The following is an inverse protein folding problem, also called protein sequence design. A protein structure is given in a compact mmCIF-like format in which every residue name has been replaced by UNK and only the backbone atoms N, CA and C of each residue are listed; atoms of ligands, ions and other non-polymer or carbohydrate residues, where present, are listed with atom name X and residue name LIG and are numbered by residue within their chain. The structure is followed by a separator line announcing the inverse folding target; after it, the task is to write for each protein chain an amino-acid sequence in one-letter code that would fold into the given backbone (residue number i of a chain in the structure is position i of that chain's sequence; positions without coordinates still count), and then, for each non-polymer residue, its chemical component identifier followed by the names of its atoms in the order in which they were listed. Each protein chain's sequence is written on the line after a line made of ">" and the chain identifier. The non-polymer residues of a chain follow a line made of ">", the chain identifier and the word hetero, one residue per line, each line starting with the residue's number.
data_IF_964189027475
#
_entry.id   IF_964189027475
#
_cell.length_a   1.000
_cell.length_b   1.000
_cell.length_c   1.000
_cell.angle_alpha   90.00
_cell.angle_beta   90.00
_cell.angle_gamma   90.00
#
_symmetry.space_group_name_H-M   'P 1'
#
loop_
_entity.id
_entity.type
_entity.pdbx_description
1 polymer ?
#
# COMPACT_ATOMS: atom_id res chain seq x y z
N UNK A 1 -14.88 16.36 7.87
CA UNK A 1 -14.64 15.22 7.91
C UNK A 1 -13.55 15.20 7.97
N UNK A 2 -12.64 14.04 8.82
CA UNK A 2 -11.65 13.64 8.56
C UNK A 2 -11.37 12.49 7.43
N UNK A 3 -10.39 12.59 6.76
CA UNK A 3 -9.99 11.86 5.48
C UNK A 3 -10.16 10.81 6.29
N UNK A 4 -10.66 9.36 5.54
CA UNK A 4 -10.38 8.13 6.16
C UNK A 4 -9.61 7.66 5.37
N UNK A 5 -8.88 7.83 4.84
CA UNK A 5 -7.57 6.97 3.67
C UNK A 5 -6.71 7.80 3.23
N UNK A 6 -5.54 7.88 3.20
CA UNK A 6 -4.71 8.81 2.40
C UNK A 6 -3.96 7.33 1.89
N UNK A 7 -4.01 7.50 0.40
CA UNK A 7 -3.28 6.70 -0.40
C UNK A 7 -1.91 7.02 -0.60
N UNK A 8 -0.51 6.56 -0.99
CA UNK A 8 0.54 7.61 -1.78
C UNK A 8 1.20 6.37 -2.45
N UNK A 9 0.86 6.71 -3.50
CA UNK A 9 1.17 5.45 -5.13
C UNK A 9 2.60 6.41 -5.28
N UNK A 10 3.65 5.42 -5.89
CA UNK A 10 5.26 5.73 -6.60
C UNK A 10 4.51 6.41 -7.92
N UNK A 11 3.65 5.87 -8.65
CA UNK A 11 3.54 5.98 -10.49
C UNK A 11 2.14 6.39 -10.35
N UNK A 12 1.60 7.26 -11.80
CA UNK A 12 0.47 7.72 -12.04
C UNK A 12 -0.75 6.46 -11.88
N UNK A 13 -0.30 5.49 -12.78
CA UNK A 13 -1.38 4.52 -13.01
C UNK A 13 -1.25 4.26 -11.66
N UNK A 14 -0.55 3.65 -10.88
CA UNK A 14 -1.06 2.81 -9.41
C UNK A 14 -1.95 3.85 -8.64
N UNK A 15 -2.02 5.40 -8.91
CA UNK A 15 -2.88 6.24 -8.26
C UNK A 15 -4.29 6.04 -9.22
N UNK A 16 -4.37 6.13 -10.29
CA UNK A 16 -5.32 5.94 -10.67
C UNK A 16 -6.33 4.96 -10.46
N UNK A 17 -5.65 3.54 -10.74
CA UNK A 17 -6.25 2.38 -10.55
C UNK A 17 -6.57 2.15 -9.18
N UNK A 18 -6.08 3.26 -8.43
CA UNK A 18 -6.13 2.54 -6.90
C UNK A 18 -7.43 3.34 -6.79
N UNK A 19 -7.56 4.39 -6.48
CA UNK A 19 -8.11 5.61 -6.87
C UNK A 19 -9.68 5.36 -7.16
N UNK A 20 -9.75 4.66 -8.76
CA UNK A 20 -10.98 4.17 -9.18
C UNK A 20 -11.55 2.67 -8.54
N UNK A 21 -11.01 1.40 -7.61
CA UNK A 21 -11.43 1.00 -6.56
C UNK A 21 -12.02 1.28 -5.61
N UNK A 22 -11.79 2.68 -4.78
CA UNK A 22 -12.29 3.06 -3.91
C UNK A 22 -13.62 4.22 -4.40
N UNK A 23 -13.33 4.31 -5.48
CA UNK A 23 -14.67 5.23 -6.05
C UNK A 23 -15.79 4.28 -6.55
N UNK A 24 -15.40 2.80 -6.88
CA UNK A 24 -16.22 2.07 -7.34
C UNK A 24 -17.08 1.40 -6.12
N UNK A 25 -16.45 1.64 -5.09
CA UNK A 25 -16.97 0.91 -3.51
C UNK A 25 -18.12 1.73 -2.82
N UNK A 26 -18.03 2.78 -3.78
CA UNK A 26 -19.14 4.58 -3.28
C UNK A 26 -18.09 5.17 -2.22
N UNK A 27 -16.92 5.42 -2.46
CA UNK A 27 -16.25 6.57 -1.50
C UNK A 27 -16.05 7.66 -2.45
N UNK A 28 -15.98 8.59 -1.61
CA UNK A 28 -16.05 10.05 -2.02
C UNK A 28 -14.32 10.20 -2.18
N UNK A 29 -13.88 9.82 -3.50
CA UNK A 29 -12.15 9.99 -4.04
C UNK A 29 -11.92 11.01 -4.49
N UNK A 30 -10.68 11.41 -4.45
CA UNK A 30 -9.74 12.51 -5.15
C UNK A 30 -8.80 12.28 -5.22
N UNK A 31 -8.10 12.07 -6.89
CA UNK A 31 -6.55 11.37 -6.83
C UNK A 31 -6.10 13.30 -7.40
N UNK A 32 -4.05 13.21 -6.85
CA UNK A 32 -4.28 14.21 -6.79
C UNK A 32 -2.73 14.10 -7.42
N UNK A 33 -1.94 14.69 -8.20
CA UNK A 33 -0.54 15.18 -8.99
C UNK A 33 0.31 15.63 -7.81
N UNK A 34 -0.26 16.75 -7.31
CA UNK A 34 0.71 17.69 -6.31
C UNK A 34 -0.16 17.60 -5.25
N UNK A 35 1.02 18.33 -4.45
CA UNK A 35 0.94 18.46 -3.37
C UNK A 35 1.33 19.21 -2.33
N UNK A 36 1.02 20.32 -2.19
CA UNK A 36 1.31 21.60 -1.13
C UNK A 36 1.93 21.36 0.22
N UNK A 37 3.00 22.01 0.87
CA UNK A 37 3.30 21.59 1.96
C UNK A 37 2.39 21.80 3.21
N UNK A 38 0.78 22.00 2.77
CA UNK A 38 0.10 21.93 3.56
C UNK A 38 -1.28 20.90 3.72
N UNK A 39 -1.57 20.04 4.54
CA UNK A 39 -2.83 19.25 4.28
C UNK A 39 -4.40 19.72 3.67
N UNK A 40 -4.42 19.31 2.33
CA UNK A 40 -5.45 19.83 1.64
C UNK A 40 -6.57 20.13 2.65
N UNK A 41 -7.49 21.24 2.11
CA UNK A 41 -8.81 21.19 2.59
C UNK A 41 -9.83 20.61 1.89
N UNK A 42 -10.17 19.16 1.88
CA UNK A 42 -11.28 18.45 0.93
C UNK A 42 -11.80 17.47 1.75
N UNK A 43 -12.96 17.59 1.25
CA UNK A 43 -14.00 17.00 1.83
C UNK A 43 -13.92 15.55 1.64
N UNK A 44 -13.18 14.84 0.86
CA UNK A 44 -13.03 13.46 0.69
C UNK A 44 -12.70 12.49 1.44
N UNK A 45 -13.32 11.14 1.27
CA UNK A 45 -13.68 10.26 2.08
C UNK A 45 -11.61 9.51 2.04
N UNK A 46 -11.65 9.30 1.05
CA UNK A 46 -10.73 8.97 0.34
C UNK A 46 -9.59 9.81 -0.52
N UNK A 47 -8.32 10.13 -0.07
CA UNK A 47 -7.23 10.87 -0.90
C UNK A 47 -6.35 10.04 -1.49
N UNK A 48 -6.05 10.00 -3.02
CA UNK A 48 -4.97 9.61 -3.79
C UNK A 48 -3.61 10.48 -4.05
N UNK A 49 -2.66 10.27 -3.94
CA UNK A 49 -1.53 11.21 -3.90
C UNK A 49 -0.32 10.50 -4.97
N UNK A 50 -0.22 10.81 -6.04
CA UNK A 50 0.52 10.55 -6.40
C UNK A 50 2.12 11.09 -6.27
N UNK A 51 2.78 10.95 -5.72
CA UNK A 51 4.33 10.70 -5.05
C UNK A 51 5.54 10.38 -6.28
N UNK A 52 5.60 10.72 -7.23
CA UNK A 52 7.09 9.94 -8.45
C UNK A 52 7.91 10.21 -8.14
N UNK A 53 8.05 8.67 -7.51
CA UNK A 53 9.46 8.09 -6.56
C UNK A 53 9.97 6.67 -7.10
N UNK A 54 9.61 5.98 -8.12
CA UNK A 54 9.75 4.58 -8.68
C UNK A 54 11.14 5.10 -9.24
N UNK A 55 11.61 5.78 -9.83
CA UNK A 55 12.52 6.21 -10.35
C UNK A 55 13.72 7.16 -9.98
N UNK A 56 13.44 7.63 -8.59
CA UNK A 56 14.35 8.06 -7.97
C UNK A 56 15.12 7.23 -6.96
N UNK A 57 16.22 8.00 -6.12
CA UNK A 57 17.03 7.44 -5.46
C UNK A 57 16.46 6.87 -4.54
N UNK A 58 16.64 5.73 -3.65
CA UNK A 58 16.21 5.50 -2.31
C UNK A 58 15.75 6.60 -1.13
N UNK A 59 17.47 7.36 -1.08
CA UNK A 59 17.00 8.35 -0.32
C UNK A 59 15.77 9.82 -0.95
N UNK A 60 16.13 9.84 -2.02
CA UNK A 60 15.21 10.98 -2.43
C UNK A 60 13.63 10.58 -2.22
N UNK A 61 13.59 9.09 -2.70
CA UNK A 61 12.63 8.72 -2.59
C UNK A 61 11.59 8.32 -0.68
N UNK A 62 12.70 8.48 -0.52
CA UNK A 62 12.09 8.05 1.59
C UNK A 62 12.04 9.55 1.67
N UNK A 63 12.54 10.65 1.21
CA UNK A 63 12.79 12.26 1.51
C UNK A 63 10.84 12.49 1.50
N UNK A 64 11.04 12.02 0.38
CA UNK A 64 9.52 13.15 -0.76
C UNK A 64 8.67 11.87 0.28
N UNK A 65 8.07 10.66 0.32
CA UNK A 65 7.07 10.07 0.93
C UNK A 65 7.21 10.25 2.64
N UNK A 66 8.31 10.45 3.45
CA UNK A 66 8.40 10.85 4.65
C UNK A 66 7.77 12.42 4.73
N UNK A 67 8.24 13.36 3.98
CA UNK A 67 7.51 14.85 4.08
C UNK A 67 5.60 14.22 3.69
N UNK A 68 5.05 13.73 3.10
CA UNK A 68 4.17 14.14 2.64
C UNK A 68 3.05 13.05 4.47
N UNK A 69 4.05 11.93 5.06
CA UNK A 69 3.40 11.12 5.67
C UNK A 69 3.28 12.09 7.19
N UNK A 70 4.71 13.38 7.38
CA UNK A 70 4.59 13.89 8.15
C UNK A 70 3.48 15.03 8.42
N UNK A 71 2.72 15.47 7.14
CA UNK A 71 1.99 16.42 7.12
C UNK A 71 1.00 15.62 7.17
N UNK A 72 0.31 14.40 7.28
CA UNK A 72 -0.90 13.19 6.87
C UNK A 72 -0.92 13.26 8.51
N UNK A 73 -0.33 13.25 9.23
CA UNK A 73 -0.14 12.57 10.68
C UNK A 73 -0.56 13.47 11.66
N UNK A 74 -2.14 12.59 12.35
CA UNK A 74 -2.57 13.22 12.75
C UNK A 74 -3.84 13.45 12.58
N UNK A 75 -4.04 13.82 11.10
CA UNK A 75 -5.29 14.26 10.41
C UNK A 75 -5.84 13.06 9.33
N UNK A 76 -5.73 12.35 9.08
CA UNK A 76 -6.15 11.15 8.77
C UNK A 76 -6.06 9.71 9.36
N UNK A 77 -7.66 8.33 8.68
CA UNK A 77 -7.60 7.91 9.63
C UNK A 77 -6.36 6.56 9.58
N UNK A 78 -6.24 6.31 7.81
CA UNK A 78 -5.34 5.16 7.64
C UNK A 78 -4.56 5.74 6.56
N UNK A 79 -3.21 5.67 6.22
CA UNK A 79 -1.86 5.99 5.49
C UNK A 79 -1.89 4.36 4.79
N UNK A 80 -1.94 4.42 3.51
CA UNK A 80 -1.84 3.27 2.67
C UNK A 80 -0.58 3.05 1.63
N UNK A 81 0.48 3.07 2.14
CA UNK A 81 1.20 3.06 0.50
C UNK A 81 1.09 1.74 -0.79
N UNK A 82 1.17 2.28 -1.64
CA UNK A 82 0.46 1.92 -2.75
C UNK A 82 1.77 1.68 -2.96
N UNK A 83 2.77 0.35 -3.46
CA UNK A 83 3.67 -0.91 -4.12
C UNK A 83 2.90 -0.86 -5.89
N UNK A 84 4.32 -1.07 -5.88
CA UNK A 84 4.36 -1.95 -7.58
C UNK A 84 4.18 -3.54 -7.42
N UNK A 85 3.08 -4.30 -8.12
CA UNK A 85 3.16 -5.97 -7.62
C UNK A 85 4.23 -6.46 -7.90
N UNK A 86 4.86 -6.05 -9.09
CA UNK A 86 6.55 -6.68 -9.07
C UNK A 86 7.25 -6.54 -8.35
N UNK A 87 7.12 -5.62 -7.12
CA UNK A 87 8.21 -4.95 -6.34
C UNK A 87 9.11 -4.06 -7.06
N UNK A 88 8.87 -2.99 -8.02
CA UNK A 88 9.87 -2.44 -8.96
C UNK A 88 9.54 -1.23 -8.26
N UNK A 89 10.71 -0.15 -7.70
CA UNK A 89 10.89 0.88 -7.45
C UNK A 89 11.52 0.70 -5.99
N UNK A 90 11.57 1.59 -5.24
CA UNK A 90 12.29 2.14 -3.83
C UNK A 90 11.14 1.64 -3.04
N UNK A 91 10.34 0.28 -2.58
CA UNK A 91 10.19 -0.43 -2.11
C UNK A 91 10.30 -0.19 -0.35
N UNK A 92 11.32 -0.66 -0.24
CA UNK A 92 11.97 -0.48 1.20
C UNK A 92 12.15 1.02 1.72
N UNK A 93 13.00 2.13 1.00
CA UNK A 93 12.66 3.48 1.20
C UNK A 93 11.34 3.97 1.70
N UNK A 94 10.81 3.67 0.61
CA UNK A 94 9.22 4.21 1.14
C UNK A 94 8.29 3.62 2.37
N UNK A 95 8.58 2.73 2.35
CA UNK A 95 8.07 1.92 3.70
C UNK A 95 8.55 2.41 4.87
N UNK A 96 9.67 2.60 4.71
CA UNK A 96 10.57 2.97 6.13
C UNK A 96 9.97 4.65 6.24
N UNK A 97 9.60 4.74 5.27
CA UNK A 97 9.68 6.97 5.31
C UNK A 97 8.22 6.97 5.48
N UNK A 98 7.12 5.90 5.69
CA UNK A 98 5.36 5.85 6.28
C UNK A 98 5.73 5.30 7.57
N UNK A 99 6.36 4.33 7.85
CA UNK A 99 6.52 3.87 9.11
C UNK A 99 7.28 4.96 10.20
N UNK A 100 8.56 5.63 9.86
CA UNK A 100 8.87 6.72 10.83
C UNK A 100 8.70 8.50 10.72
N UNK A 101 7.80 8.18 9.47
CA UNK A 101 7.29 9.45 9.08
C UNK A 101 5.90 10.00 10.81
N UNK A 102 4.79 8.54 10.46
CA UNK A 102 3.69 8.33 11.10
C UNK A 102 4.44 8.15 13.18
N UNK A 103 3.69 9.27 14.14
CA UNK A 103 4.51 8.48 15.44
C UNK A 103 3.20 8.26 15.98
N UNK A 104 1.62 7.66 15.13
CA UNK A 104 0.99 7.40 16.45
C UNK A 104 1.13 5.74 16.34
N UNK A 105 2.16 5.16 14.98
CA UNK A 105 1.71 3.29 14.75
C UNK A 105 2.98 3.43 14.97
N UNK A 106 3.02 2.28 15.40
CA UNK A 106 4.41 0.98 15.59
C UNK A 106 4.54 0.18 14.69
N UNK A 107 3.56 -0.47 14.23
CA UNK A 107 3.08 -1.65 13.01
C UNK A 107 3.08 -1.26 11.64
N UNK A 108 3.41 -1.48 10.88
CA UNK A 108 2.87 -0.95 8.97
C UNK A 108 2.98 -2.61 8.84
N UNK A 109 1.80 -2.61 8.10
CA UNK A 109 0.92 -4.27 7.85
C UNK A 109 1.10 -4.29 6.15
N UNK A 110 2.00 -5.06 5.32
CA UNK A 110 2.50 -4.88 4.49
C UNK A 110 2.22 -6.22 3.69
N UNK A 111 1.09 -6.33 2.61
CA UNK A 111 0.51 -7.50 1.63
C UNK A 111 1.01 -6.98 0.69
N UNK A 112 1.92 -7.53 -0.44
CA UNK A 112 2.82 -7.13 -1.52
C UNK A 112 1.93 -8.02 -2.44
N UNK A 113 0.71 -9.63 -1.89
CA UNK A 113 0.18 -10.31 -2.81
C UNK A 113 -1.11 -9.35 -4.27
N UNK A 114 -1.21 -10.22 -5.38
CA UNK A 114 -1.43 -9.86 -6.16
C UNK A 114 -2.36 -11.11 -7.02
N UNK A 115 -3.18 -12.10 -5.85
CA UNK A 115 -3.61 -13.41 -6.85
C UNK A 115 -4.30 -13.54 -7.92
N UNK A 116 -5.33 -12.75 -8.09
CA UNK A 116 -6.00 -12.30 -9.55
C UNK A 116 -4.69 -12.19 -10.45
N UNK A 117 -3.90 -11.85 -10.35
CA UNK A 117 -2.67 -12.06 -11.42
C UNK A 117 -1.21 -12.75 -11.83
N UNK A 118 -1.62 -14.37 -10.62
CA UNK A 118 -0.47 -15.05 -10.08
C UNK A 118 0.98 -14.22 -9.40
N UNK A 119 0.85 -13.13 -8.63
CA UNK A 119 1.66 -12.89 -7.85
C UNK A 119 1.46 -12.87 -6.50
N UNK A 120 2.38 -13.91 -6.02
CA UNK A 120 2.12 -14.21 -4.38
C UNK A 120 3.25 -14.68 -4.29
N UNK A 121 3.30 -13.87 -2.47
CA UNK A 121 4.35 -14.21 -1.40
C UNK A 121 4.32 -15.40 -0.67
N UNK A 122 5.38 -16.16 -0.55
CA UNK A 122 5.23 -17.38 0.41
C UNK A 122 6.86 -17.19 0.93
N UNK A 123 6.76 -17.84 2.32
CA UNK A 123 8.34 -17.76 3.16
C UNK A 123 9.20 -16.47 2.84
N UNK A 124 8.44 -15.39 2.63
CA UNK A 124 9.04 -14.14 2.46
C UNK A 124 9.46 -13.67 0.75
N UNK A 125 9.59 -15.06 0.22
CA UNK A 125 10.03 -14.73 -1.16
C UNK A 125 8.37 -14.48 -2.30
N UNK A 126 8.90 -13.46 -3.05
CA UNK A 126 7.99 -12.85 -4.17
C UNK A 126 7.87 -13.47 -5.50
N UNK A 127 6.71 -14.39 -6.15
CA UNK A 127 6.44 -15.14 -7.67
C UNK A 127 5.76 -14.46 -8.39
N UNK A 128 5.86 -14.79 -9.44
CA UNK A 128 5.10 -14.21 -10.74
C UNK A 128 5.42 -15.32 -11.40
N UNK A 129 3.87 -15.75 -11.77
CA UNK A 129 3.59 -16.94 -12.65
C UNK A 129 4.27 -18.40 -11.94
N UNK A 130 4.71 -18.51 -10.48
CA UNK A 130 5.75 -19.56 -10.07
C UNK A 130 7.05 -19.45 -10.44
N UNK A 131 7.21 -18.35 -10.80
CA UNK A 131 8.21 -17.97 -10.58
C UNK A 131 9.46 -17.12 -9.72
N UNK A 132 10.51 -16.75 -9.21
CA UNK A 132 10.85 -15.93 -8.21
C UNK A 132 10.92 -14.73 -9.14
N UNK A 133 10.34 -13.35 -8.89
CA UNK A 133 10.47 -12.20 -9.28
C UNK A 133 11.41 -11.88 -10.02
N UNK A 134 13.05 -12.16 -9.35
CA UNK A 134 14.35 -11.88 -9.73
C UNK A 134 14.62 -12.58 -10.96
N UNK A 135 14.10 -13.71 -11.23
CA UNK A 135 14.14 -14.35 -12.58
C UNK A 135 12.80 -14.30 -13.91
N UNK A 136 12.05 -13.34 -13.15
CA UNK A 136 10.71 -13.26 -14.20
C UNK A 136 11.48 -11.95 -14.95
N UNK A 137 10.18 -11.37 -15.94
CA UNK A 137 10.41 -10.09 -17.06
C UNK A 137 10.87 -8.86 -16.05
N UNK A 138 10.89 -8.96 -14.94
CA UNK A 138 10.77 -7.63 -13.60
C UNK A 138 12.52 -7.52 -13.56
N UNK A 139 12.79 -9.28 -13.25
CA UNK A 139 14.39 -9.13 -12.85
C UNK A 139 15.28 -8.28 -13.75
N UNK A 140 14.37 -8.65 -15.16
CA UNK A 140 15.30 -7.60 -16.42
C UNK A 140 14.63 -6.38 -16.62
N UNK A 141 13.79 -5.68 -16.09
CA UNK A 141 13.48 -4.22 -16.53
C UNK A 141 14.25 -3.35 -16.16
N UNK A 142 14.18 -2.71 -17.92
CA UNK A 142 15.19 -1.91 -18.23
C UNK A 142 15.35 -0.56 -17.22
N UNK A 143 14.73 -0.19 -16.38
CA UNK A 143 14.83 0.97 -15.68
C UNK A 143 14.68 0.64 -13.88
N UNK A 144 14.02 -0.42 -13.94
CA UNK A 144 13.90 -1.14 -12.46
C UNK A 144 13.63 -2.61 -11.95
N UNK A 145 15.07 -3.02 -12.44
CA UNK A 145 15.39 -4.28 -12.21
C UNK A 145 14.98 -4.90 -11.03
N UNK A 146 14.28 -6.30 -10.38
CA UNK A 146 14.16 -6.56 -9.51
C UNK A 146 14.91 -7.91 -9.43
N UNK A 147 15.99 -7.67 -8.53
CA UNK A 147 16.95 -8.17 -8.38
C UNK A 147 17.06 -9.43 -7.66
N UNK A 148 16.21 -8.94 -6.52
CA UNK A 148 15.39 -10.06 -4.92
C UNK A 148 14.76 -10.15 -4.91
N UNK A 149 14.31 -11.32 -4.82
CA UNK A 149 13.10 -12.01 -4.33
C UNK A 149 12.56 -12.25 -2.79
N UNK A 150 13.68 -12.40 -2.29
CA UNK A 150 13.31 -12.62 -0.83
C UNK A 150 13.53 -11.26 -0.17
N UNK A 151 12.38 -10.56 -0.17
CA UNK A 151 11.13 -9.38 0.48
C UNK A 151 12.22 -8.58 1.52
N UNK A 152 12.02 -9.38 2.94
CA UNK A 152 13.33 -8.86 3.57
C UNK A 152 14.71 -7.75 3.29
N UNK A 153 15.44 -9.17 1.90
CA UNK A 153 16.39 -8.58 2.16
C UNK A 153 16.74 -7.42 0.65
N UNK A 154 15.51 -7.90 -0.27
CA UNK A 154 15.32 -6.66 -1.49
C UNK A 154 15.06 -5.45 -0.53
N UNK A 155 14.16 -5.24 0.54
CA UNK A 155 13.81 -4.23 1.29
C UNK A 155 15.06 -3.56 2.66
N UNK A 156 15.68 -4.50 2.94
CA UNK A 156 17.26 -4.02 3.44
C UNK A 156 18.12 -2.94 2.51
N UNK A 157 18.17 -3.82 1.53
CA UNK A 157 18.78 -2.89 0.46
C UNK A 157 18.88 -1.20 0.11
N UNK A 158 17.52 -0.47 0.73
CA UNK A 158 17.05 0.61 0.75
C UNK A 158 16.66 1.01 2.08
N UNK A 159 17.18 0.25 3.09
CA UNK A 159 16.44 0.95 4.70
C UNK A 159 16.86 -0.55 5.39
N UNK A 160 17.41 0.57 7.11
CA UNK A 160 17.36 -0.01 8.18
C UNK A 160 16.07 -0.57 9.36
N UNK A 161 15.44 -0.19 8.52
CA UNK A 161 13.81 -0.30 9.52
C UNK A 161 13.89 -2.24 9.71
N UNK A 162 13.14 -2.29 10.85
CA UNK A 162 12.91 -3.69 11.17
C UNK A 162 11.60 -3.98 10.44
N UNK A 163 12.50 -5.45 9.70
CA UNK A 163 11.42 -6.25 8.86
C UNK A 163 11.06 -7.80 9.49
N UNK A 164 10.03 -8.02 9.83
CA UNK A 164 9.29 -9.16 9.79
C UNK A 164 8.34 -10.23 8.96
N UNK A 165 8.40 -10.75 8.43
CA UNK A 165 7.54 -12.10 7.66
C UNK A 165 7.14 -12.57 8.50
N UNK A 166 5.87 -12.98 7.85
CA UNK A 166 4.73 -13.28 8.97
C UNK A 166 4.33 -14.47 7.82
N UNK A 167 3.73 -15.83 7.60
CA UNK A 167 3.14 -16.67 7.34
C UNK A 167 1.44 -16.40 7.02
N UNK A 168 1.00 -16.91 6.24
CA UNK A 168 -0.40 -17.21 6.19
C UNK A 168 -1.37 -17.32 6.81
N UNK A 169 -1.08 -18.54 7.49
CA UNK A 169 -1.60 -19.20 8.48
C UNK A 169 -1.60 -18.40 9.98
N UNK A 170 -0.42 -17.72 10.05
CA UNK A 170 -0.63 -16.61 12.03
C UNK A 170 -1.55 -15.86 11.34
N UNK A 171 -1.24 -15.10 10.01
CA UNK A 171 -1.92 -13.76 9.97
C UNK A 171 -3.68 -13.93 9.51
N UNK A 172 -3.89 -14.81 9.42
CA UNK A 172 -5.44 -15.33 9.30
C UNK A 172 -5.75 -15.96 10.98
N UNK A 173 -4.56 -16.00 11.81
CA UNK A 173 -5.44 -16.32 12.88
C UNK A 173 -5.43 -15.12 13.75
N UNK A 174 -4.51 -14.27 13.79
CA UNK A 174 -4.81 -13.00 14.58
C UNK A 174 -3.83 -12.19 14.09
N UNK A 175 -3.98 -10.93 14.36
CA UNK A 175 -3.10 -9.80 13.33
C UNK A 175 -1.82 -10.00 14.72
N UNK A 176 -0.74 -10.18 14.13
CA UNK A 176 0.80 -9.90 14.39
C UNK A 176 0.82 -8.44 14.95
N UNK A 177 1.84 -8.34 16.06
CA UNK A 177 2.20 -7.41 16.66
C UNK A 177 3.75 -7.49 17.13
N UNK A 178 4.46 -6.43 17.15
CA UNK A 178 5.71 -6.30 17.60
C UNK A 178 5.40 -5.25 18.55
N UNK A 179 6.40 -5.07 19.54
CA UNK A 179 7.08 -4.05 20.37
C UNK A 179 7.00 -2.74 20.06
N UNK A 180 8.28 -3.74 19.04
CA UNK A 180 9.04 -2.39 18.61
C UNK A 180 8.82 -2.03 16.73
N UNK A 181 8.58 -0.73 16.69
CA UNK A 181 8.41 -0.35 14.99
C UNK A 181 8.90 -1.36 14.32
N UNK A 182 8.11 -2.02 13.26
CA UNK A 182 8.46 -2.96 11.89
C UNK A 182 7.85 -2.63 11.18
N UNK A 183 7.71 -3.11 9.76
CA UNK A 183 7.37 -3.33 8.77
C UNK A 183 7.04 -5.18 8.99
N UNK A 184 5.29 -5.51 8.97
CA UNK A 184 5.36 -7.05 8.71
C UNK A 184 4.98 -7.30 7.82
N UNK A 185 5.57 -8.17 6.88
CA UNK A 185 5.03 -8.99 5.44
C UNK A 185 4.71 -9.98 5.79
N UNK A 186 3.81 -10.04 5.11
CA UNK A 186 2.61 -11.11 4.59
C UNK A 186 2.91 -11.80 3.76
N UNK A 187 2.91 -13.43 4.11
CA UNK A 187 2.70 -14.21 3.07
C UNK A 187 1.22 -14.24 2.35
N UNK A 188 1.02 -14.09 1.48
CA UNK A 188 -0.13 -14.48 0.66
C UNK A 188 0.26 -15.48 -0.88
N UNK A 189 -1.20 -16.25 -0.67
CA UNK A 189 -0.33 -17.33 -2.09
C UNK A 189 -2.31 -17.45 -2.84
N UNK A 190 -3.12 -16.57 -1.87
CA UNK A 190 -4.96 -16.76 -2.40
C UNK A 190 -5.48 -15.95 -2.75
N UNK A 191 -6.63 -15.83 -2.98
CA UNK A 191 -7.39 -14.50 -2.85
C UNK A 191 -8.48 -14.85 -1.62
N UNK A 192 -8.52 -16.15 -1.23
CA UNK A 192 -9.01 -16.61 0.60
C UNK A 192 -7.99 -16.44 1.28
N UNK A 193 -6.41 -16.57 1.29
CA UNK A 193 -5.87 -15.99 1.83
C UNK A 193 -5.96 -14.20 2.24
N UNK A 194 -5.80 -13.76 1.03
CA UNK A 194 -6.15 -11.94 1.39
C UNK A 194 -7.61 -11.84 1.55
N UNK A 195 -8.46 -12.23 1.46
CA UNK A 195 -9.73 -11.91 2.28
C UNK A 195 -9.36 -12.19 3.74
N UNK A 196 -8.95 -13.12 4.30
CA UNK A 196 -9.09 -13.92 5.49
C UNK A 196 -7.90 -13.15 6.08
N UNK A 197 -6.79 -12.50 5.56
CA UNK A 197 -5.68 -11.77 6.47
C UNK A 197 -6.56 -10.45 6.80
N UNK A 198 -7.04 -9.93 5.67
CA UNK A 198 -7.90 -8.17 5.50
C UNK A 198 -8.63 -8.79 6.47
N UNK A 199 -9.52 -9.51 6.83
CA UNK A 199 -10.75 -9.55 7.63
C UNK A 199 -10.29 -9.75 8.95
N UNK A 200 -9.35 -10.86 9.07
CA UNK A 200 -8.52 -10.63 11.04
C UNK A 200 -8.15 -9.26 10.72
N UNK A 201 -7.26 -8.55 10.23
CA UNK A 201 -6.11 -7.18 10.33
C UNK A 201 -7.22 -5.70 10.50
N UNK A 202 -8.67 -5.76 10.08
CA UNK A 202 -9.26 -5.38 10.08
C UNK A 202 -10.20 -5.42 10.91
N UNK A 203 -10.42 -6.47 11.92
CA UNK A 203 -11.24 -6.52 12.86
C UNK A 203 -12.10 -5.84 13.76
N UNK A 204 -10.52 -5.40 14.68
CA UNK A 204 -10.76 -4.17 15.50
C UNK A 204 -10.89 -2.79 15.13
N UNK A 205 -10.63 -2.32 13.57
CA UNK A 205 -10.72 -1.22 13.45
C UNK A 205 -9.35 -1.18 11.69
N UNK A 206 -9.71 -0.57 11.12
CA UNK A 206 -8.82 0.09 9.83
C UNK A 206 -7.17 0.33 10.52
N UNK A 207 -5.99 -0.46 10.35
CA UNK A 207 -4.92 -0.37 10.84
C UNK A 207 -4.51 1.16 10.15
N UNK A 208 -3.66 2.02 10.77
CA UNK A 208 -2.95 3.07 10.80
C UNK A 208 -2.14 3.42 9.96
N UNK A 209 -1.72 2.12 9.56
CA UNK A 209 -0.08 1.97 8.17
C UNK A 209 -0.43 0.80 7.23
N UNK A 210 -0.35 0.40 6.60
CA UNK A 210 -1.11 -0.36 5.55
C UNK A 210 0.21 0.11 4.21
N UNK A 211 0.15 -1.48 3.26
CA UNK A 211 1.05 -1.24 2.20
C UNK A 211 0.68 -2.42 1.32
N UNK A 212 0.56 -2.05 0.01
CA UNK A 212 0.12 -3.63 -0.80
C UNK A 212 0.36 -2.86 -2.35
N UNK A 213 -0.40 -3.29 -2.95
CA UNK A 213 -0.62 -3.08 -4.63
C UNK A 213 -2.02 -3.73 -4.65
N UNK A 214 -3.03 -3.81 -5.91
CA UNK A 214 -4.16 -3.16 -5.61
C UNK A 214 -4.88 -4.38 -5.32
N UNK A 215 -4.36 -5.55 -5.17
CA UNK A 215 -5.20 -6.82 -4.43
C UNK A 215 -5.61 -6.65 -3.19
N UNK A 216 -4.59 -5.77 -2.23
CA UNK A 216 -5.00 -5.37 -1.07
C UNK A 216 -5.71 -4.13 -1.31
N UNK A 217 -5.46 -3.71 -1.89
CA UNK A 217 -6.58 -2.03 -2.02
C UNK A 217 -7.73 -2.08 -2.69
N UNK A 218 -8.02 -3.70 -3.37
CA UNK A 218 -9.39 -4.00 -3.76
C UNK A 218 -10.24 -4.52 -2.59
N UNK A 219 -9.80 -5.51 -1.37
CA UNK A 219 -10.09 -6.07 -0.53
C UNK A 219 -10.31 -5.12 0.59
N UNK A 220 -9.26 -4.25 0.75
CA UNK A 220 -9.76 -2.71 1.57
C UNK A 220 -11.20 -2.12 1.57
N UNK A 221 -10.86 -1.53 0.43
CA UNK A 221 -11.97 -1.36 -0.12
C UNK A 221 -13.26 -1.60 0.09
N UNK A 222 -13.70 -3.04 -0.50
CA UNK A 222 -14.41 -3.96 0.23
C UNK A 222 -15.06 -3.61 1.57
N UNK A 223 -14.40 -4.21 2.43
CA UNK A 223 -14.07 -4.20 3.68
C UNK A 223 -14.60 -2.80 4.57
N UNK A 224 -13.81 -1.80 4.31
CA UNK A 224 -14.22 -0.46 4.87
C UNK A 224 -16.02 0.16 4.05
N UNK A 225 -16.35 -0.27 3.64
CA UNK A 225 -17.92 0.24 4.01
C UNK A 225 -18.31 1.47 3.50
N UNK A 226 -18.23 1.96 2.19
CA UNK A 226 -18.66 3.02 1.76
C UNK A 226 -20.03 3.49 1.82
N UNK A 227 -20.77 4.63 2.12
CA UNK A 227 -22.38 4.51 2.02
C UNK A 227 -22.18 5.02 0.51
N UNK A 228 -22.84 4.48 -0.45
CA UNK A 228 -23.21 4.85 -1.97
C UNK A 228 -23.51 6.04 -2.30
N UNK A 229 -22.42 7.00 -1.96
CA UNK A 229 -22.57 8.42 -2.72
C UNK A 229 -22.84 8.35 -3.95
N UNK A 230 -23.37 7.51 -4.73
CA UNK A 230 -23.07 7.76 -6.33
C UNK A 230 -24.45 8.74 -6.60
N UNK A 231 -24.38 9.80 -6.67
CA UNK A 231 -25.13 10.90 -7.12
C UNK A 231 -25.30 10.33 -8.80
N UNK A 232 -26.46 9.85 -8.62
CA UNK A 232 -27.14 9.84 -10.75
C UNK A 232 -26.61 10.68 -11.64
N UNK A 233 -25.63 10.25 -12.31
CA UNK A 233 -25.37 11.44 -13.19
C UNK A 233 -26.82 12.29 -13.70
N UNK A 234 -26.48 13.54 -13.29
CA UNK A 234 -27.72 14.97 -13.79
C UNK A 234 -27.60 14.22 -15.03
N UNK A 235 -28.68 13.83 -15.87
CA UNK A 235 -29.25 14.17 -17.28
C UNK A 235 -28.67 15.73 -17.89
N UNK A 236 -28.02 15.28 -18.73
CA UNK A 236 -27.75 16.93 -19.17
C UNK A 236 -29.37 17.50 -19.75
N UNK A 237 -30.02 18.55 -19.32
CA UNK A 237 -31.29 18.63 -19.95
C UNK A 237 -30.75 19.10 -21.30
N UNK A 238 -32.09 19.34 -22.21
CA UNK A 238 -32.12 19.33 -23.64
C UNK A 238 -32.27 20.60 -23.80
#
# INVERSE_FOLDING_TARGET
>A
NMVKILIIADDFTGALDTGVMFAEAGAKTKVMTKWDDNFPDDPSEVLVLCVPTRHDTPLDAYRKVRKVVEIADGRVGTIFKKTDSALRGNVGAELAAVLEGCQEAHNMYFIPALPAMNRITSGGVHYIDGICVSESVFGRDPFEPVTESYIPELMKQQCSARIKSIWAEDAINATPRCEKRAILIYDCESAADMKAEVATLCKDGIPKLLAGCSGLAAELARTMGFENNIEAPKKAGT
#
